data_IF_215832350871
#
_entry.id   IF_215832350871
#
_cell.length_a   1.000
_cell.length_b   1.000
_cell.length_c   1.000
_cell.angle_alpha   90.00
_cell.angle_beta   90.00
_cell.angle_gamma   90.00
#
_symmetry.space_group_name_H-M   'P 1'
#
loop_
_entity.id
_entity.type
_entity.pdbx_description
1 polymer ?
#
# COMPACT_ATOMS: atom_id res chain seq x y z
N UNK A 1 -4.31 -14.09 2.73
CA UNK A 1 -4.29 -14.82 0.87
C UNK A 1 -4.08 -16.22 0.40
N UNK A 2 -4.13 -16.70 -0.56
CA UNK A 2 -3.59 -17.67 -1.02
C UNK A 2 -2.57 -17.42 -2.05
N UNK A 3 -2.04 -18.61 -2.24
CA UNK A 3 -0.32 -18.15 -3.02
C UNK A 3 -0.98 -17.91 -4.13
N UNK A 4 -1.89 -18.76 -4.86
CA UNK A 4 -2.75 -18.63 -6.46
C UNK A 4 -3.04 -17.45 -6.54
N UNK A 5 -4.10 -16.60 -5.73
CA UNK A 5 -4.77 -15.29 -5.70
C UNK A 5 -3.65 -14.32 -5.35
N UNK A 6 -2.04 -14.23 -4.80
CA UNK A 6 -1.59 -13.65 -4.96
C UNK A 6 -0.52 -13.35 -6.40
N UNK A 7 -0.04 -14.28 -6.52
CA UNK A 7 0.21 -14.80 -8.49
C UNK A 7 -0.67 -13.97 -9.56
N UNK A 8 -2.06 -14.25 -8.79
CA UNK A 8 -3.20 -13.50 -9.88
C UNK A 8 -3.13 -12.10 -10.06
N UNK A 9 -3.04 -11.67 -8.74
CA UNK A 9 -2.85 -10.25 -8.54
C UNK A 9 -1.45 -9.33 -8.63
N UNK A 10 -0.72 -10.37 -8.95
CA UNK A 10 0.58 -10.13 -9.25
C UNK A 10 0.74 -9.75 -10.98
N UNK A 11 0.71 -11.12 -11.71
CA UNK A 11 -0.21 -11.08 -12.89
C UNK A 11 -0.96 -9.96 -13.79
N UNK A 12 -1.89 -9.60 -12.84
CA UNK A 12 -3.13 -8.45 -12.93
C UNK A 12 -2.44 -7.21 -13.23
N UNK A 13 -2.11 -6.62 -12.22
CA UNK A 13 -0.90 -5.43 -11.54
C UNK A 13 0.24 -5.48 -12.71
N UNK A 14 1.28 -6.42 -12.84
CA UNK A 14 1.96 -6.66 -14.26
C UNK A 14 1.47 -6.07 -15.47
N UNK A 15 0.29 -7.06 -16.31
CA UNK A 15 -0.39 -7.07 -17.34
C UNK A 15 -0.86 -5.42 -18.08
N UNK A 16 -1.27 -5.11 -16.42
CA UNK A 16 -2.39 -3.91 -16.45
C UNK A 16 -0.92 -2.05 -16.52
N UNK A 17 0.55 -2.45 -16.03
CA UNK A 17 1.36 -1.56 -15.73
C UNK A 17 1.93 -1.45 -17.18
N UNK A 18 2.30 -2.37 -17.86
CA UNK A 18 3.01 -2.76 -19.17
C UNK A 18 1.94 -2.69 -19.94
N UNK A 19 0.44 -2.63 -20.17
CA UNK A 19 -0.36 -1.75 -21.16
C UNK A 19 -0.33 -0.44 -20.98
N UNK A 20 -0.29 0.72 -19.54
CA UNK A 20 -0.24 2.20 -19.75
C UNK A 20 0.65 2.57 -19.81
N UNK A 21 1.81 1.88 -19.27
CA UNK A 21 3.51 2.33 -19.95
C UNK A 21 3.47 2.42 -21.31
N UNK A 22 3.03 1.44 -22.59
CA UNK A 22 3.19 1.87 -23.61
C UNK A 22 1.90 1.95 -24.37
N UNK A 23 0.78 2.49 -23.64
CA UNK A 23 -0.32 3.20 -24.57
C UNK A 23 -1.41 2.16 -25.12
N UNK A 24 -1.29 1.13 -24.65
CA UNK A 24 -2.53 -0.37 -25.50
C UNK A 24 -3.62 -0.35 -24.33
N UNK A 25 -4.25 -1.10 -25.19
CA UNK A 25 -5.78 -1.16 -24.19
C UNK A 25 -5.65 -1.72 -23.04
N UNK A 26 -6.35 -1.38 -22.69
CA UNK A 26 -6.17 -2.58 -21.12
C UNK A 26 -7.07 -3.82 -20.98
N UNK A 27 -6.14 -4.90 -20.58
CA UNK A 27 -6.26 -6.40 -20.70
C UNK A 27 -7.90 -6.22 -19.80
N UNK A 28 -8.63 -6.96 -20.45
CA UNK A 28 -9.67 -7.57 -19.60
C UNK A 28 -9.46 -8.94 -19.12
N UNK A 29 -9.69 -8.99 -17.67
CA UNK A 29 -9.76 -10.08 -16.33
C UNK A 29 -10.80 -10.91 -16.14
N UNK A 30 -11.15 -12.13 -16.24
CA UNK A 30 -11.86 -12.65 -15.88
C UNK A 30 -11.47 -13.66 -14.29
N UNK A 31 -11.87 -12.82 -13.50
CA UNK A 31 -10.94 -13.07 -11.88
C UNK A 31 -12.40 -14.21 -11.27
N UNK A 32 -11.86 -15.23 -10.72
CA UNK A 32 -13.25 -16.34 -10.43
C UNK A 32 -12.92 -16.08 -9.31
N UNK A 33 -11.89 -16.22 -8.28
CA UNK A 33 -11.09 -16.32 -7.08
C UNK A 33 -11.59 -15.24 -6.68
N UNK A 34 -12.88 -15.92 -5.67
CA UNK A 34 -13.43 -15.21 -4.07
C UNK A 34 -12.90 -14.37 -3.67
N UNK A 35 -11.43 -14.55 -3.37
CA UNK A 35 -10.07 -13.38 -2.69
C UNK A 35 -10.12 -12.20 -3.13
N UNK A 36 -10.30 -12.48 -4.17
CA UNK A 36 -9.87 -11.34 -5.34
C UNK A 36 -11.11 -10.00 -5.36
N UNK A 37 -12.46 -10.86 -5.25
CA UNK A 37 -13.62 -10.10 -5.41
C UNK A 37 -14.15 -9.48 -4.27
N UNK A 38 -13.20 -9.48 -3.55
CA UNK A 38 -13.65 -9.02 -2.25
C UNK A 38 -13.22 -7.48 -2.49
N UNK A 39 -13.81 -6.14 -1.73
CA UNK A 39 -13.86 -4.95 -1.47
C UNK A 39 -12.92 -4.50 -0.70
N UNK A 40 -11.64 -4.08 -0.68
CA UNK A 40 -10.40 -3.84 -0.28
C UNK A 40 -9.83 -2.78 -0.45
N UNK A 41 -8.83 -1.74 0.00
CA UNK A 41 -7.97 -1.23 -0.31
C UNK A 41 -6.96 -1.70 -0.71
N UNK A 42 -6.00 -1.05 -1.44
CA UNK A 42 -4.65 -1.65 -1.80
C UNK A 42 -3.39 -0.66 -2.12
N UNK A 43 -2.09 -1.03 -2.28
CA UNK A 43 -1.10 -0.20 -2.28
C UNK A 43 -0.45 -1.37 -3.41
N UNK A 44 -0.03 -0.43 -4.84
CA UNK A 44 0.98 -0.93 -5.74
C UNK A 44 2.15 -0.16 -5.91
N UNK A 45 3.55 -0.89 -5.64
CA UNK A 45 4.75 -0.29 -5.71
C UNK A 45 5.65 -0.82 -6.58
N UNK A 46 5.89 0.00 -7.51
CA UNK A 46 6.62 0.04 -8.73
C UNK A 46 8.66 -0.01 -7.86
N UNK A 47 9.29 -0.42 -8.45
CA UNK A 47 10.35 -0.88 -8.08
C UNK A 47 11.40 -0.85 -9.47
N UNK A 48 12.10 -0.45 -9.45
CA UNK A 48 13.26 -1.28 -10.46
C UNK A 48 14.87 -1.31 -10.23
N UNK A 49 15.03 -2.24 -9.86
CA UNK A 49 16.64 -2.56 -9.38
C UNK A 49 16.00 -2.60 -7.95
N UNK A 50 15.25 -2.35 -7.33
CA UNK A 50 15.12 -2.29 -5.83
C UNK A 50 15.01 -0.88 -5.57
N UNK A 51 14.97 -0.09 -6.53
CA UNK A 51 14.76 1.45 -6.43
C UNK A 51 12.54 1.58 -6.30
N UNK A 52 12.52 2.82 -5.84
CA UNK A 52 11.17 3.45 -5.65
C UNK A 52 10.72 3.69 -7.45
N UNK A 53 10.36 3.53 -8.47
CA UNK A 53 9.84 3.96 -9.45
C UNK A 53 8.12 4.33 -9.26
N UNK A 54 7.46 4.12 -8.75
CA UNK A 54 5.98 4.59 -8.29
C UNK A 54 5.19 3.73 -7.24
N UNK A 55 4.45 4.56 -5.88
CA UNK A 55 3.55 3.81 -5.28
C UNK A 55 2.76 4.71 -5.11
N UNK A 56 1.54 4.38 -5.68
CA UNK A 56 -0.10 4.76 -5.28
C UNK A 56 -0.99 3.38 -4.84
N UNK A 57 -1.83 4.25 -4.33
CA UNK A 57 -2.82 3.14 -3.42
C UNK A 57 -4.46 3.92 -3.23
N UNK A 58 -5.00 3.18 -2.66
CA UNK A 58 -6.30 3.48 -1.61
C UNK A 58 -6.60 2.38 -0.65
N UNK A 59 -6.44 3.43 0.79
CA UNK A 59 -6.81 3.04 1.83
C UNK A 59 -8.13 2.02 1.86
N UNK A 60 -9.49 2.40 1.30
CA UNK A 60 -10.58 1.56 0.94
C UNK A 60 -10.84 1.52 -0.75
N UNK A 61 -11.85 0.81 -0.89
CA UNK A 61 -12.06 0.73 -2.35
C UNK A 61 -13.76 0.04 -2.30
N UNK A 62 -14.57 0.26 -3.29
CA UNK A 62 -16.28 -0.04 -3.36
C UNK A 62 -15.97 -0.82 -4.43
N UNK A 63 -14.56 -1.43 -5.20
CA UNK A 63 -14.37 -2.03 -5.87
C UNK A 63 -14.17 -3.61 -5.89
N UNK A 64 -14.21 -4.57 -6.68
CA UNK A 64 -13.74 -5.53 -6.43
C UNK A 64 -11.46 -5.35 -5.96
N UNK A 65 -11.12 -6.68 -5.22
CA UNK A 65 -9.60 -6.11 -5.39
C UNK A 65 -8.95 -6.28 -6.20
N UNK A 66 -8.80 -7.17 -7.18
CA UNK A 66 -8.77 -7.46 -8.52
C UNK A 66 -8.26 -6.46 -9.40
N UNK A 67 -9.90 -5.23 -9.40
CA UNK A 67 -10.03 -4.27 -10.12
C UNK A 67 -9.23 -2.95 -9.58
N UNK A 68 -9.30 -2.89 -8.62
CA UNK A 68 -8.48 -1.88 -7.01
C UNK A 68 -7.23 -1.90 -7.33
N UNK A 69 -6.46 -3.30 -7.54
CA UNK A 69 -5.05 -3.55 -8.21
C UNK A 69 -4.49 -3.39 -9.43
N UNK A 70 -6.13 -3.14 -9.96
CA UNK A 70 -5.26 -2.72 -11.65
C UNK A 70 -5.52 -1.62 -11.66
N UNK A 71 -6.38 -0.92 -11.46
CA UNK A 71 -6.50 0.31 -11.00
C UNK A 71 -4.93 1.21 -10.51
N UNK A 72 -4.55 0.75 -9.41
CA UNK A 72 -3.28 1.42 -8.96
C UNK A 72 -2.15 0.90 -9.74
N UNK A 73 -1.74 -0.02 -10.07
CA UNK A 73 -1.07 -0.23 -11.07
C UNK A 73 -0.70 0.25 -12.21
N UNK A 74 -2.09 1.05 -12.72
CA UNK A 74 -1.89 2.14 -13.78
C UNK A 74 -1.54 3.24 -13.45
N UNK A 75 -1.65 3.51 -11.90
CA UNK A 75 -1.64 5.01 -11.67
C UNK A 75 0.19 5.05 -10.56
N UNK A 76 0.65 3.69 -10.54
CA UNK A 76 2.00 3.28 -9.82
C UNK A 76 2.95 3.82 -10.87
N UNK A 77 2.33 3.45 -11.83
CA UNK A 77 3.26 3.44 -13.58
C UNK A 77 3.25 4.81 -14.02
N UNK A 78 2.04 5.64 -13.49
CA UNK A 78 1.44 7.19 -14.97
C UNK A 78 1.47 8.15 -14.24
N UNK A 79 1.26 8.20 -12.65
CA UNK A 79 0.37 9.11 -12.38
C UNK A 79 0.89 9.58 -10.99
N UNK A 80 1.96 8.98 -10.55
CA UNK A 80 2.58 8.83 -9.56
C UNK A 80 3.54 10.62 -9.28
N UNK A 81 3.36 11.64 -8.85
CA UNK A 81 3.80 12.73 -9.29
C UNK A 81 5.12 13.20 -8.25
N UNK A 82 5.64 12.25 -7.93
CA UNK A 82 6.95 12.23 -7.38
C UNK A 82 8.13 11.47 -8.76
N UNK A 83 7.66 11.20 -9.76
CA UNK A 83 8.07 10.52 -10.74
C UNK A 83 7.36 11.19 -12.15
N UNK A 84 7.17 12.22 -11.63
CA UNK A 84 6.22 13.42 -13.23
C UNK A 84 7.31 13.74 -14.49
N UNK A 85 8.36 13.87 -14.21
CA UNK A 85 9.45 14.47 -15.16
C UNK A 85 10.15 13.08 -15.59
N UNK A 86 10.03 11.37 -14.75
CA UNK A 86 10.91 10.60 -14.94
C UNK A 86 9.82 9.18 -15.12
N UNK A 87 8.44 9.42 -15.43
CA UNK A 87 7.74 8.48 -15.45
C UNK A 87 8.34 6.96 -15.91
N UNK A 88 7.98 5.68 -15.88
CA UNK A 88 8.49 4.58 -16.32
C UNK A 88 7.98 4.45 -17.56
N UNK A 89 8.94 3.93 -18.57
CA UNK A 89 9.05 4.03 -19.82
C UNK A 89 9.33 2.30 -19.77
N UNK A 90 8.60 2.06 -21.32
CA UNK A 90 8.66 1.28 -21.93
C UNK A 90 10.06 0.31 -21.89
N UNK A 91 11.31 0.95 -22.09
CA UNK A 91 12.89 0.27 -21.63
C UNK A 91 12.94 -0.46 -20.09
N UNK A 92 12.20 -0.10 -19.58
CA UNK A 92 12.02 -0.19 -17.63
C UNK A 92 11.18 -1.44 -17.78
N UNK A 93 10.47 -1.64 -18.56
CA UNK A 93 9.11 -2.49 -17.91
C UNK A 93 9.73 -4.19 -17.81
N UNK A 94 10.88 -4.65 -18.27
CA UNK A 94 11.63 -5.71 -18.29
C UNK A 94 12.44 -5.80 -17.21
N UNK A 95 12.83 -4.60 -16.47
CA UNK A 95 13.15 -4.50 -14.93
C UNK A 95 12.61 -4.31 -13.87
N UNK A 96 11.25 -4.39 -13.87
CA UNK A 96 10.34 -3.41 -13.02
C UNK A 96 10.21 -4.53 -12.20
N UNK A 97 9.65 -4.28 -10.65
CA UNK A 97 9.61 -5.27 -9.78
C UNK A 97 8.27 -4.96 -9.06
N UNK A 98 7.03 -5.54 -9.40
CA UNK A 98 6.26 -5.04 -8.53
C UNK A 98 6.21 -6.02 -7.10
N UNK A 99 5.45 -4.94 -5.88
CA UNK A 99 5.02 -5.04 -4.78
C UNK A 99 3.67 -4.82 -4.59
N UNK A 100 3.01 -5.41 -3.79
CA UNK A 100 1.05 -5.44 -3.23
C UNK A 100 0.78 -5.45 -2.11
N UNK A 101 0.19 -4.28 -1.31
CA UNK A 101 0.14 -4.39 -0.15
C UNK A 101 -1.91 -4.28 -0.62
N UNK A 102 -2.12 -5.76 0.42
CA UNK A 102 -3.61 -5.40 0.35
C UNK A 102 -4.08 -5.36 1.71
N UNK A 103 -5.19 -4.48 1.88
CA UNK A 103 -5.19 -3.82 3.10
C UNK A 103 -6.41 -4.77 3.96
N UNK A 104 -6.08 -4.79 5.11
CA UNK A 104 -7.69 -5.19 5.99
C UNK A 104 -8.79 -4.11 5.92
N UNK A 105 -10.41 -4.21 6.23
CA UNK A 105 -10.81 -3.30 6.77
C UNK A 105 -10.10 -2.43 7.18
N UNK A 106 -10.47 -1.04 7.45
CA UNK A 106 -10.37 0.02 8.80
C UNK A 106 -10.92 -0.39 9.54
N UNK A 107 -10.59 -0.83 10.48
CA UNK A 107 -11.66 -0.47 12.07
C UNK A 107 -10.77 0.73 12.77
N UNK A 108 -12.06 1.98 12.83
CA UNK A 108 -12.20 3.02 13.79
C UNK A 108 -12.14 2.11 15.26
N UNK A 109 -11.05 2.83 16.09
CA UNK A 109 -10.75 2.58 17.70
C UNK A 109 -11.40 3.34 18.71
N UNK A 110 -11.74 3.25 19.41
CA UNK A 110 -12.09 4.65 20.65
C UNK A 110 -10.70 4.35 21.28
N UNK A 111 -9.77 3.46 21.50
CA UNK A 111 -8.74 3.27 22.34
C UNK A 111 -7.59 2.91 21.27
N UNK A 112 -6.44 3.95 20.79
CA UNK A 112 -5.58 4.09 19.71
C UNK A 112 -4.67 2.48 20.34
N UNK A 113 -4.13 2.73 21.89
CA UNK A 113 -2.91 2.23 22.27
C UNK A 113 -3.22 0.69 22.17
N UNK A 114 -4.22 0.19 22.06
CA UNK A 114 -4.68 -1.07 21.95
C UNK A 114 -3.88 -1.68 20.72
N UNK A 115 -3.43 -0.72 19.43
CA UNK A 115 -2.83 -0.92 18.55
C UNK A 115 -1.50 -1.90 18.70
N UNK A 116 -1.25 -3.20 17.78
CA UNK A 116 -0.39 -3.74 17.98
C UNK A 116 1.19 -3.67 17.23
N UNK A 117 1.91 -3.27 18.06
CA UNK A 117 3.16 -2.48 16.94
C UNK A 117 3.65 -3.54 16.03
N UNK A 118 4.13 -3.30 15.24
CA UNK A 118 4.65 -4.55 13.71
C UNK A 118 3.44 -5.18 12.71
N UNK A 119 2.01 -5.74 13.91
CA UNK A 119 1.12 -6.23 12.84
C UNK A 119 0.23 -5.09 12.49
N UNK A 120 -0.48 -3.99 13.19
CA UNK A 120 -1.61 -2.62 13.15
C UNK A 120 -0.57 -1.74 11.86
N UNK A 121 -1.07 -1.57 11.04
CA UNK A 121 -0.99 0.10 10.70
C UNK A 121 -2.30 0.97 11.34
N UNK A 122 -1.41 2.16 10.90
CA UNK A 122 -3.20 3.53 11.34
C UNK A 122 -3.02 4.03 10.38
N UNK A 123 -4.30 4.78 10.38
CA UNK A 123 -4.75 5.78 9.38
C UNK A 123 -5.07 6.70 10.54
N UNK A 124 -4.95 8.41 10.40
CA UNK A 124 -5.54 9.31 11.14
C UNK A 124 -6.28 10.11 10.90
N UNK A 125 -7.33 10.62 10.84
CA UNK A 125 -8.32 11.42 10.20
C UNK A 125 -8.86 12.50 11.08
N UNK A 126 -8.67 14.10 10.62
CA UNK A 126 -9.20 14.54 11.76
C UNK A 126 -9.70 15.95 10.33
N UNK A 127 -10.92 16.31 9.89
CA UNK A 127 -11.37 16.83 8.60
C UNK A 127 -10.77 16.20 7.54
N UNK A 128 -10.09 17.10 6.96
CA UNK A 128 -9.29 17.23 5.61
C UNK A 128 -8.17 16.31 5.63
N UNK A 129 -7.32 16.46 7.31
CA UNK A 129 -6.17 16.25 7.37
C UNK A 129 -5.78 14.63 7.96
N UNK A 130 -4.98 14.02 7.39
CA UNK A 130 -4.98 12.40 7.13
C UNK A 130 -3.43 12.01 7.04
N UNK A 131 -3.38 11.55 8.32
CA UNK A 131 -2.09 10.28 7.85
C UNK A 131 -1.94 8.59 8.38
N UNK A 132 -1.10 8.39 7.62
CA UNK A 132 -0.65 6.74 7.78
C UNK A 132 0.34 6.38 7.78
N UNK A 133 0.52 5.42 8.57
CA UNK A 133 1.87 4.33 9.01
C UNK A 133 1.45 2.98 8.83
N UNK A 134 2.10 2.02 7.44
CA UNK A 134 2.27 1.07 7.38
C UNK A 134 2.23 -0.39 8.61
N UNK A 135 2.01 -1.27 8.62
CA UNK A 135 2.87 -1.77 9.91
C UNK A 135 4.28 -1.70 9.93
N UNK A 136 4.81 -2.23 9.27
CA UNK A 136 6.74 -1.96 8.91
C UNK A 136 7.14 -1.13 9.29
N UNK A 137 6.34 0.12 9.75
CA UNK A 137 7.00 1.73 9.62
C UNK A 137 7.59 1.11 11.40
N UNK A 138 6.48 1.04 12.44
CA UNK A 138 6.74 0.29 13.83
C UNK A 138 8.16 -0.89 13.72
N UNK A 139 7.79 -1.46 12.91
CA UNK A 139 9.16 -2.54 13.13
C UNK A 139 10.31 -1.91 12.87
N UNK A 140 10.75 -0.94 11.81
CA UNK A 140 12.08 -0.66 11.13
C UNK A 140 12.58 0.56 11.90
N UNK A 141 11.15 1.35 12.70
CA UNK A 141 11.84 2.76 13.99
C UNK A 141 11.99 2.05 15.27
N UNK A 142 11.32 0.88 15.45
CA UNK A 142 11.24 0.07 17.09
C UNK A 142 10.56 1.48 18.33
N UNK A 143 9.69 2.20 17.63
CA UNK A 143 9.06 3.24 18.16
C UNK A 143 8.01 2.96 19.23
N UNK A 144 7.41 3.57 20.61
CA UNK A 144 6.46 3.27 21.11
C UNK A 144 5.34 3.37 20.37
N UNK A 145 4.17 2.40 20.96
CA UNK A 145 2.98 2.99 20.58
C UNK A 145 2.50 4.20 20.89
N UNK A 146 2.44 5.64 21.19
CA UNK A 146 2.80 6.66 21.57
C UNK A 146 3.25 7.46 20.85
N UNK A 147 4.34 7.09 20.07
CA UNK A 147 5.30 7.58 19.10
C UNK A 147 5.30 7.17 17.98
N UNK A 148 4.25 6.37 17.77
CA UNK A 148 4.18 5.58 16.56
C UNK A 148 2.69 6.51 16.34
N UNK A 149 1.57 6.71 16.60
CA UNK A 149 0.60 7.62 16.92
C UNK A 149 0.80 8.80 16.70
N UNK A 150 1.72 9.23 17.72
CA UNK A 150 2.28 10.86 17.68
C UNK A 150 2.90 11.67 16.40
N UNK A 151 4.35 10.79 15.92
CA UNK A 151 4.93 10.60 14.89
C UNK A 151 3.78 10.58 13.22
N UNK A 152 2.76 9.57 13.43
CA UNK A 152 1.93 9.83 12.19
C UNK A 152 1.19 11.24 12.47
N UNK A 153 0.76 12.00 13.75
CA UNK A 153 -0.32 12.94 13.34
C UNK A 153 0.17 14.09 13.09
N UNK A 154 1.76 14.31 13.47
CA UNK A 154 2.65 15.09 13.15
C UNK A 154 3.26 15.15 12.03
N UNK A 155 3.51 14.11 11.56
CA UNK A 155 4.81 13.47 9.99
C UNK A 155 3.95 13.38 8.99
N UNK A 156 2.63 12.96 9.36
CA UNK A 156 2.18 12.59 8.40
C UNK A 156 0.50 13.27 7.97
N UNK A 157 -0.40 13.60 9.05
CA UNK A 157 -1.60 14.50 8.84
C UNK A 157 -1.16 15.56 9.34
N UNK A 158 0.01 16.36 9.65
CA UNK A 158 0.30 17.91 10.08
C UNK A 158 -0.51 18.38 10.85
N UNK A 159 -0.96 17.34 12.21
CA UNK A 159 -1.74 17.64 13.15
C UNK A 159 -0.92 17.84 14.24
N UNK A 160 -1.03 18.45 15.65
CA UNK A 160 -0.34 18.24 17.11
C UNK A 160 0.27 16.81 17.52
N UNK A 161 0.97 16.71 17.69
CA UNK A 161 1.51 15.67 17.88
C UNK A 161 0.39 14.28 19.05
N UNK A 162 0.10 15.29 19.76
CA UNK A 162 -0.91 14.21 20.86
C UNK A 162 -2.30 14.36 20.61
N UNK A 163 -2.59 15.06 19.21
CA UNK A 163 -3.95 14.66 18.34
C UNK A 163 -4.68 13.92 18.59
N UNK A 164 -3.99 12.16 18.82
CA UNK A 164 -4.73 10.94 18.57
C UNK A 164 -5.65 10.75 20.13
N UNK A 165 -5.05 11.81 21.09
CA UNK A 165 -5.63 11.85 22.07
C UNK A 165 -6.98 12.39 21.63
N UNK A 166 -7.37 13.18 21.04
CA UNK A 166 -8.27 14.23 20.58
C UNK A 166 -9.91 13.42 20.52
N UNK A 167 -11.16 13.59 20.76
CA UNK A 167 -12.07 12.91 20.29
C UNK A 167 -12.32 13.41 18.97
N UNK A 168 -12.23 14.06 18.81
CA UNK A 168 -12.34 15.12 17.24
C UNK A 168 -11.23 14.60 16.21
N UNK A 169 -10.49 13.58 16.58
CA UNK A 169 -9.45 12.85 15.50
C UNK A 169 -9.90 11.25 15.87
N UNK A 170 -10.14 10.89 14.60
CA UNK A 170 -10.28 9.45 14.26
C UNK A 170 -9.17 8.62 14.23
N UNK A 171 -9.28 7.93 14.43
CA UNK A 171 -7.80 6.69 15.05
C UNK A 171 -8.39 5.73 13.99
N UNK A 172 -8.01 5.05 13.32
CA UNK A 172 -8.23 3.35 12.36
C UNK A 172 -6.85 2.85 12.39
N UNK A 173 -7.45 1.44 12.68
CA UNK A 173 -5.91 0.32 12.51
C UNK A 173 -6.95 -0.69 11.77
N UNK A 174 -5.23 -1.29 11.03
CA UNK A 174 -5.73 -2.50 9.49
C UNK A 174 -4.39 -3.11 9.88
N UNK A 175 -4.27 -4.20 9.09
CA UNK A 175 -3.21 -4.93 8.82
C UNK A 175 -3.30 -4.70 7.10
N UNK A 176 -1.73 -5.10 6.89
CA UNK A 176 -1.70 -5.48 5.09
C UNK A 176 -1.08 -6.41 5.16
N UNK A 177 -1.57 -7.54 4.40
CA UNK A 177 -0.52 -8.36 3.28
C UNK A 177 0.05 -7.68 2.27
N UNK A 178 1.36 -7.92 2.42
CA UNK A 178 2.44 -7.56 1.34
C UNK A 178 3.11 -8.67 0.97
N UNK A 179 3.14 -8.56 -0.49
CA UNK A 179 3.69 -9.65 -1.21
C UNK A 179 4.27 -9.14 -2.58
N UNK A 180 5.23 -9.89 -3.31
CA UNK A 180 5.89 -9.00 -4.33
C UNK A 180 6.53 -9.74 -5.43
N UNK A 181 6.95 -9.58 -6.73
CA UNK A 181 7.00 -11.00 -7.53
C UNK A 181 8.46 -11.36 -7.76
N UNK A 182 9.75 -10.80 -6.61
CA UNK A 182 11.13 -11.20 -6.07
C UNK A 182 10.66 -11.05 -4.54
N UNK A 183 9.92 -11.92 -3.71
CA UNK A 183 10.80 -12.44 -1.78
C UNK A 183 12.06 -11.26 -1.57
N UNK A 184 11.66 -10.08 -1.42
CA UNK A 184 12.91 -9.46 -0.65
C UNK A 184 13.49 -10.49 0.07
N UNK A 185 14.50 -11.15 -0.06
CA UNK A 185 15.69 -12.16 0.93
C UNK A 185 16.10 -11.20 1.67
N UNK A 186 15.38 -11.83 3.20
CA UNK A 186 15.85 -11.25 4.35
C UNK A 186 17.52 -11.49 3.90
N UNK A 187 18.34 -10.55 3.60
CA UNK A 187 20.10 -10.46 3.85
C UNK A 187 19.84 -11.05 5.11
N UNK A 188 20.53 -12.51 5.02
CA UNK A 188 21.21 -12.68 6.45
C UNK A 188 22.28 -12.36 6.78
N UNK A 189 22.21 -11.44 8.03
CA UNK A 189 23.44 -10.94 8.51
C UNK A 189 24.45 -11.99 8.56
N UNK A 190 25.82 -11.64 7.41
CA UNK A 190 26.72 -12.82 7.46
C UNK A 190 27.29 -12.01 8.33
N UNK A 191 28.22 -13.22 9.20
CA UNK A 191 29.21 -12.75 10.52
C UNK A 191 30.18 -12.03 10.27
#
# INVERSE_FOLDING_TARGET
MTENARKELLRIARETAEAAVRGKAMPKFQVRNAELLVKQGAFVTIKNRGELRGCIGRFTSDKPLAQTVADMAVASATEDSRFFYNRVTASELAELDIEISVLSPMQRVDDPLKLELGKHGIYIRRGSRTGCFLPQVATETGWSKEEFLSRCCGGKAGLPPDAWRDPGTEVYLFTAEVFGEHESGTEEAKP
#
